data_IF_586818012374
#
_entry.id   IF_586818012374
#
_cell.length_a   1.000
_cell.length_b   1.000
_cell.length_c   1.000
_cell.angle_alpha   90.00
_cell.angle_beta   90.00
_cell.angle_gamma   90.00
#
_symmetry.space_group_name_H-M   'P 1'
#
loop_
_entity.id
_entity.type
_entity.pdbx_description
1 polymer ?
#
# COMPACT_ATOMS: atom_id res chain seq x y z
N UNK A 1 23.82 -1.10 0.76
CA UNK A 1 22.69 -1.81 -0.38
C UNK A 1 21.40 -0.66 0.10
N UNK A 2 21.05 0.38 -0.92
CA UNK A 2 19.74 1.47 -0.27
C UNK A 2 18.59 -0.04 -0.38
N UNK A 3 17.69 0.02 0.48
CA UNK A 3 16.84 -0.72 0.23
C UNK A 3 15.99 0.16 -0.80
N UNK A 4 14.89 -0.39 -1.29
CA UNK A 4 14.11 0.21 -2.28
C UNK A 4 12.94 1.34 -1.84
N UNK A 5 12.89 1.00 -0.89
CA UNK A 5 12.15 2.07 0.18
C UNK A 5 12.49 3.43 0.14
N UNK A 6 14.19 3.72 0.60
CA UNK A 6 14.82 4.85 0.47
C UNK A 6 14.59 5.53 -1.14
N UNK A 7 14.43 5.25 -2.01
CA UNK A 7 14.49 5.32 -3.32
C UNK A 7 13.21 5.98 -3.89
N UNK A 8 12.20 5.94 -3.33
CA UNK A 8 10.68 6.86 -3.16
C UNK A 8 10.86 8.30 -2.82
N UNK A 9 11.70 8.65 -1.49
CA UNK A 9 12.25 9.96 -0.75
C UNK A 9 13.32 10.21 -1.66
N UNK A 10 14.13 9.60 -2.32
CA UNK A 10 15.04 10.45 -3.13
C UNK A 10 14.17 10.78 -4.55
N UNK A 11 13.70 9.79 -5.36
CA UNK A 11 12.58 10.13 -6.26
C UNK A 11 11.79 11.16 -6.21
N UNK A 12 11.56 11.65 -4.90
CA UNK A 12 10.58 13.08 -4.49
C UNK A 12 11.49 14.00 -4.65
N UNK A 13 12.67 13.94 -3.86
CA UNK A 13 13.34 14.89 -3.80
C UNK A 13 13.47 15.66 -5.21
N UNK A 14 13.75 14.34 -5.93
CA UNK A 14 14.11 15.06 -7.76
C UNK A 14 12.94 15.39 -8.16
N UNK A 15 11.59 14.80 -7.96
CA UNK A 15 10.69 16.10 -8.84
C UNK A 15 10.94 17.01 -8.25
N UNK A 16 11.16 17.32 -7.11
CA UNK A 16 10.74 18.62 -6.19
C UNK A 16 11.95 19.39 -6.58
N UNK A 17 12.99 19.19 -6.31
CA UNK A 17 14.34 19.85 -7.68
C UNK A 17 14.15 20.45 -9.09
N UNK A 18 13.15 19.55 -9.52
CA UNK A 18 12.56 19.92 -11.15
C UNK A 18 11.82 20.54 -11.80
N UNK A 19 10.63 20.27 -10.83
CA UNK A 19 8.90 21.02 -10.70
C UNK A 19 8.92 22.38 -9.81
N UNK A 20 9.47 22.30 -8.77
CA UNK A 20 9.23 23.46 -8.12
C UNK A 20 9.53 24.72 -8.60
N UNK A 21 10.01 25.25 -9.37
CA UNK A 21 10.12 26.47 -10.19
C UNK A 21 9.33 26.08 -11.20
N UNK A 22 8.53 25.11 -12.22
CA UNK A 22 8.21 25.07 -13.23
C UNK A 22 6.33 25.08 -12.99
N UNK A 23 5.75 25.78 -14.18
CA UNK A 23 4.05 25.72 -13.90
C UNK A 23 3.43 25.04 -14.10
N UNK A 24 3.86 23.86 -14.85
CA UNK A 24 3.19 23.03 -15.51
C UNK A 24 3.56 21.63 -15.78
N UNK A 25 2.94 20.60 -15.50
CA UNK A 25 3.54 18.83 -15.43
C UNK A 25 2.85 18.25 -16.58
N UNK A 26 3.51 17.85 -17.82
CA UNK A 26 2.72 16.82 -18.49
C UNK A 26 3.04 15.24 -17.64
N UNK A 27 1.15 14.43 -17.84
CA UNK A 27 0.86 13.62 -17.01
C UNK A 27 1.70 12.34 -17.90
N UNK A 28 2.55 11.75 -17.29
CA UNK A 28 2.89 10.43 -17.68
C UNK A 28 2.32 8.94 -17.66
N UNK A 29 0.69 9.37 -16.79
CA UNK A 29 -0.17 8.10 -16.57
C UNK A 29 -1.31 8.64 -17.37
N UNK A 30 -2.10 8.04 -17.99
CA UNK A 30 -3.69 8.64 -18.64
C UNK A 30 -4.57 9.48 -16.83
N UNK A 31 -5.25 9.99 -17.50
CA UNK A 31 -5.68 11.11 -16.83
C UNK A 31 -7.26 11.10 -16.93
N UNK A 32 -8.12 10.54 -16.58
CA UNK A 32 -9.18 9.96 -17.07
C UNK A 32 -9.62 9.46 -18.43
N UNK A 33 -9.45 10.05 -19.46
CA UNK A 33 -9.28 9.10 -20.82
C UNK A 33 -8.37 9.87 -21.78
N UNK A 34 -7.99 11.01 -20.94
CA UNK A 34 -6.78 11.64 -21.52
C UNK A 34 -5.40 11.39 -21.61
N UNK A 35 -4.94 11.17 -22.59
CA UNK A 35 -3.16 10.64 -22.40
C UNK A 35 -2.56 11.99 -22.72
N UNK A 36 -0.69 12.26 -22.19
CA UNK A 36 -0.45 13.35 -21.91
C UNK A 36 -0.66 14.92 -21.56
N UNK A 37 -1.94 14.86 -20.98
CA UNK A 37 -2.83 16.16 -20.50
C UNK A 37 -1.50 16.82 -20.06
N UNK A 38 -1.54 18.38 -20.23
CA UNK A 38 -0.97 19.31 -18.95
C UNK A 38 -1.47 19.91 -18.26
N UNK A 39 -1.48 19.45 -16.73
CA UNK A 39 -1.37 20.09 -15.82
C UNK A 39 -1.36 21.13 -14.98
N UNK A 40 -1.62 22.33 -15.09
CA UNK A 40 -1.27 23.06 -13.99
C UNK A 40 -0.96 22.87 -12.32
N UNK A 41 0.71 23.11 -12.08
CA UNK A 41 1.15 22.81 -10.73
C UNK A 41 1.59 23.69 -9.90
N UNK A 42 0.86 24.94 -10.36
CA UNK A 42 1.22 25.99 -9.09
C UNK A 42 -0.29 27.10 -9.23
N UNK A 43 -0.84 27.29 -7.89
CA UNK A 43 -1.72 28.49 -7.89
C UNK A 43 -1.51 29.81 -8.66
N UNK A 44 -1.99 31.04 -8.83
CA UNK A 44 -2.18 32.01 -9.37
C UNK A 44 -1.02 32.95 -8.34
N UNK A 45 -0.77 32.38 -7.16
CA UNK A 45 0.20 32.71 -6.21
C UNK A 45 1.98 32.44 -6.21
N UNK A 46 2.02 31.68 -7.44
CA UNK A 46 3.30 30.36 -7.80
C UNK A 46 3.40 30.03 -6.94
N UNK A 47 2.53 29.17 -6.14
CA UNK A 47 2.25 27.98 -5.35
C UNK A 47 2.06 26.89 -5.06
N UNK A 48 2.56 25.59 -4.85
CA UNK A 48 2.51 24.44 -5.19
C UNK A 48 0.63 24.16 -4.87
N UNK A 49 0.30 23.58 -5.76
CA UNK A 49 -1.36 23.64 -5.53
C UNK A 49 -1.80 21.93 -5.53
N UNK A 50 -2.72 21.08 -5.35
CA UNK A 50 -2.86 19.82 -5.27
C UNK A 50 -2.07 18.71 -5.62
N UNK A 51 -2.40 19.65 -7.61
CA UNK A 51 -1.92 18.48 -7.95
C UNK A 51 -0.51 18.69 -8.41
N UNK A 52 0.52 19.70 -8.27
CA UNK A 52 1.70 19.34 -7.61
C UNK A 52 2.16 18.08 -6.96
N UNK A 53 1.49 17.56 -5.71
CA UNK A 53 1.61 16.79 -5.00
C UNK A 53 0.79 15.13 -5.55
N UNK A 54 -0.32 15.70 -6.47
CA UNK A 54 -0.56 14.61 -7.03
C UNK A 54 0.41 14.26 -8.19
N UNK A 55 1.36 14.92 -8.49
CA UNK A 55 2.24 14.52 -10.05
C UNK A 55 3.56 13.84 -9.06
N UNK A 56 3.59 14.49 -7.89
CA UNK A 56 4.99 14.09 -7.22
C UNK A 56 4.58 13.10 -6.48
N UNK A 57 3.62 12.49 -6.01
CA UNK A 57 3.53 11.10 -5.67
C UNK A 57 3.70 9.90 -6.56
N UNK A 58 3.09 10.05 -7.78
CA UNK A 58 2.67 9.49 -9.15
C UNK A 58 4.07 9.47 -9.49
N UNK A 59 4.85 10.36 -9.84
CA UNK A 59 6.52 10.26 -10.08
C UNK A 59 7.00 9.83 -9.17
N UNK A 60 7.28 9.92 -8.32
CA UNK A 60 7.92 9.16 -7.16
C UNK A 60 7.98 7.60 -6.99
N UNK A 61 6.00 6.97 -7.10
CA UNK A 61 5.38 5.75 -7.29
C UNK A 61 6.65 5.13 -8.41
N UNK A 62 6.82 5.67 -9.20
CA UNK A 62 7.07 5.18 -11.23
C UNK A 62 8.36 4.72 -11.07
N UNK A 63 8.87 5.87 -10.55
CA UNK A 63 10.72 6.11 -10.92
C UNK A 63 11.05 5.53 -9.74
N UNK A 64 10.59 5.05 -8.61
CA UNK A 64 11.34 4.41 -7.79
C UNK A 64 10.79 2.91 -7.88
N UNK A 65 10.58 2.44 -9.24
CA UNK A 65 10.00 0.96 -9.40
C UNK A 65 9.08 0.58 -8.25
N UNK A 66 8.33 1.01 -7.69
CA UNK A 66 7.32 0.26 -6.87
C UNK A 66 6.17 -0.33 -7.64
N UNK A 67 6.00 1.15 -8.33
CA UNK A 67 4.57 0.52 -9.27
C UNK A 67 5.34 0.55 -10.98
N UNK A 68 4.53 0.37 -11.74
CA UNK A 68 4.82 0.98 -13.40
C UNK A 68 3.80 1.04 -13.76
N UNK A 69 3.98 2.50 -14.79
CA UNK A 69 2.87 3.40 -15.34
C UNK A 69 1.93 2.83 -15.89
N UNK A 70 2.42 1.64 -16.03
CA UNK A 70 0.87 1.04 -17.11
C UNK A 70 -0.46 0.33 -16.46
N UNK A 71 -0.23 0.43 -15.48
CA UNK A 71 -1.09 0.03 -14.40
C UNK A 71 -2.32 0.91 -13.74
N UNK A 72 -1.46 2.04 -13.46
CA UNK A 72 -2.11 3.61 -12.68
C UNK A 72 -2.67 4.15 -13.88
N UNK A 73 -3.85 5.00 -13.12
CA UNK A 73 -4.87 5.93 -13.62
C UNK A 73 -4.65 6.71 -12.51
N UNK A 74 -5.14 8.33 -13.38
CA UNK A 74 -5.63 9.50 -12.41
C UNK A 74 -7.02 9.81 -13.08
N UNK A 75 -7.77 10.39 -12.05
CA UNK A 75 -9.35 10.76 -12.46
C UNK A 75 -9.64 9.84 -12.81
N UNK A 76 -10.03 8.67 -12.14
CA UNK A 76 -10.59 7.40 -12.52
C UNK A 76 -12.21 7.88 -11.72
N UNK A 77 -13.25 7.82 -12.31
CA UNK A 77 -14.21 7.84 -12.19
C UNK A 77 -15.70 6.72 -12.26
N UNK A 78 -16.07 5.68 -11.43
CA UNK A 78 -17.09 4.90 -11.19
C UNK A 78 -18.68 5.56 -11.19
N UNK A 79 -19.72 5.02 -11.81
CA UNK A 79 -20.91 5.63 -11.69
C UNK A 79 -21.14 5.03 -10.06
N UNK A 80 -22.15 6.08 -9.36
CA UNK A 80 -22.98 5.25 -8.22
C UNK A 80 -24.19 5.09 -8.75
N UNK A 81 -24.79 4.17 -7.56
CA UNK A 81 -26.12 3.22 -8.03
C UNK A 81 -27.20 3.56 -8.52
N UNK A 82 -27.30 5.07 -8.20
CA UNK A 82 -28.72 5.81 -8.47
C UNK A 82 -28.44 6.89 -9.51
N UNK A 83 -28.93 6.88 -10.95
CA UNK A 83 -28.97 7.88 -11.96
C UNK A 83 -28.66 9.42 -12.02
N UNK A 84 -29.08 9.72 -10.15
CA UNK A 84 -28.51 10.84 -9.77
C UNK A 84 -27.72 11.59 -8.92
N UNK A 85 -26.81 10.24 -8.75
CA UNK A 85 -26.06 10.57 -7.48
C UNK A 85 -24.34 10.74 -8.56
N UNK A 86 -24.42 11.41 -7.99
CA UNK A 86 -22.62 11.70 -8.46
C UNK A 86 -21.69 10.59 -8.50
N UNK A 87 -20.87 10.50 -9.96
CA UNK A 87 -19.84 9.42 -9.71
C UNK A 87 -19.12 9.37 -8.39
N UNK A 88 -18.68 8.11 -7.99
CA UNK A 88 -17.38 7.94 -7.21
C UNK A 88 -16.13 8.37 -8.06
N UNK A 89 -15.64 9.65 -7.50
CA UNK A 89 -14.32 10.17 -8.17
C UNK A 89 -13.00 9.25 -7.70
N UNK A 90 -11.94 8.84 -8.34
CA UNK A 90 -10.70 8.45 -7.33
C UNK A 90 -9.46 9.59 -8.01
N UNK A 91 -8.79 10.38 -7.25
CA UNK A 91 -8.10 10.84 -7.63
C UNK A 91 -6.53 10.09 -8.36
N UNK A 92 -6.36 9.19 -7.85
CA UNK A 92 -5.83 8.01 -7.88
C UNK A 92 -6.13 6.25 -8.19
N UNK A 93 -6.26 5.69 -9.41
CA UNK A 93 -6.66 3.96 -9.01
C UNK A 93 -5.27 3.53 -9.41
N UNK A 94 -4.74 2.22 -9.24
CA UNK A 94 -4.13 0.82 -9.62
C UNK A 94 -4.78 -0.41 -9.85
N UNK A 95 -4.87 -1.04 -11.05
CA UNK A 95 -5.42 -2.42 -11.48
C UNK A 95 -3.81 -3.40 -11.11
N UNK A 96 -4.44 -4.52 -10.99
CA UNK A 96 -3.95 -5.97 -11.04
C UNK A 96 -3.17 -5.90 -12.45
N UNK A 97 -3.55 -5.26 -13.49
CA UNK A 97 -4.07 -5.56 -15.07
C UNK A 97 -3.44 -4.51 -16.04
N UNK A 98 -2.87 -4.30 -16.98
CA UNK A 98 -2.59 -3.09 -17.92
C UNK A 98 -3.04 -2.59 -18.86
N UNK A 99 -4.73 -4.11 -19.35
CA UNK A 99 -5.56 -3.85 -19.97
C UNK A 99 -6.56 -2.77 -19.38
N UNK A 100 -5.91 -2.36 -17.95
CA UNK A 100 -7.64 -1.45 -17.13
C UNK A 100 -8.33 -0.52 -18.47
N UNK A 101 -6.91 0.02 -18.96
CA UNK A 101 -7.14 1.39 -19.18
C UNK A 101 -7.94 1.21 -20.78
N UNK A 102 -7.76 -0.07 -21.34
CA UNK A 102 -8.91 -0.40 -22.57
C UNK A 102 -10.46 -0.66 -22.33
N UNK A 103 -10.19 -1.11 -21.18
CA UNK A 103 -11.61 -1.66 -20.05
C UNK A 103 -12.27 -0.32 -19.71
N UNK A 104 -11.55 0.81 -19.12
CA UNK A 104 -12.07 1.97 -19.19
C UNK A 104 -12.39 3.11 -19.90
N UNK A 105 -12.42 2.84 -21.68
CA UNK A 105 -12.35 3.43 -22.33
C UNK A 105 -13.60 2.99 -22.61
N UNK A 106 -13.81 1.53 -22.47
CA UNK A 106 -15.15 0.81 -23.31
C UNK A 106 -16.12 0.76 -22.26
N UNK A 107 -15.91 1.03 -20.93
CA UNK A 107 -16.71 1.54 -19.94
C UNK A 107 -17.41 3.21 -20.27
N UNK A 108 -16.77 4.08 -20.34
CA UNK A 108 -17.24 4.86 -20.77
C UNK A 108 -17.90 5.51 -21.86
N UNK A 109 -17.07 5.22 -23.03
CA UNK A 109 -17.74 5.65 -24.57
C UNK A 109 -19.08 4.50 -24.76
N UNK A 110 -19.23 3.51 -24.43
CA UNK A 110 -20.24 2.48 -24.52
C UNK A 110 -21.20 1.95 -23.37
N UNK A 111 -20.88 2.75 -22.19
CA UNK A 111 -21.43 2.33 -21.01
C UNK A 111 -21.86 1.08 -20.59
N UNK A 112 -20.47 0.12 -20.90
CA UNK A 112 -20.20 -1.61 -21.26
C UNK A 112 -20.70 -2.00 -19.23
N UNK A 113 -21.67 -2.42 -18.71
CA UNK A 113 -21.62 -2.81 -17.56
C UNK A 113 -20.47 -3.56 -17.45
N UNK A 114 -20.46 -5.19 -18.12
CA UNK A 114 -19.03 -5.98 -18.20
C UNK A 114 -17.65 -5.22 -18.11
N UNK A 115 -17.58 -4.28 -18.24
CA UNK A 115 -16.24 -3.42 -18.44
C UNK A 115 -16.38 -2.70 -16.92
N UNK A 116 -17.53 -2.04 -16.39
CA UNK A 116 -17.47 -1.91 -14.95
C UNK A 116 -17.17 -2.92 -13.78
N UNK A 117 -17.74 -4.03 -14.26
CA UNK A 117 -17.65 -5.22 -13.30
C UNK A 117 -16.02 -5.64 -13.31
N UNK A 118 -15.60 -5.97 -14.56
CA UNK A 118 -13.94 -5.78 -14.72
C UNK A 118 -13.50 -4.87 -13.93
N UNK A 119 -13.04 -3.65 -14.34
CA UNK A 119 -12.68 -3.25 -13.60
C UNK A 119 -12.61 -2.96 -12.18
N UNK A 120 -13.72 -3.33 -11.37
CA UNK A 120 -13.87 -3.09 -9.92
C UNK A 120 -13.46 -4.30 -9.22
N UNK A 121 -13.19 -5.84 -10.43
CA UNK A 121 -12.39 -6.97 -9.52
C UNK A 121 -11.11 -7.16 -10.02
N UNK A 122 -9.96 -5.83 -10.59
CA UNK A 122 -9.21 -5.66 -11.07
C UNK A 122 -8.56 -4.11 -10.21
N UNK A 123 -9.78 -3.81 -9.79
CA UNK A 123 -8.84 -2.51 -8.84
C UNK A 123 -7.90 -2.52 -7.51
N UNK A 124 -6.95 -2.67 -7.33
CA UNK A 124 -6.14 -3.31 -5.99
C UNK A 124 -5.68 -1.83 -4.56
N UNK A 125 -5.51 -0.67 -6.14
CA UNK A 125 -5.06 0.53 -4.80
C UNK A 125 -5.86 1.65 -5.48
N UNK A 126 -6.39 2.34 -4.31
CA UNK A 126 -7.06 3.67 -4.50
C UNK A 126 -6.76 5.09 -3.84
N UNK A 127 -6.33 5.90 -4.47
CA UNK A 127 -5.24 7.36 -3.70
C UNK A 127 -6.41 8.40 -3.73
N UNK A 128 -6.59 8.56 -3.02
CA UNK A 128 -6.94 10.47 -2.53
C UNK A 128 -5.79 11.23 -2.49
N UNK A 129 -5.54 12.69 -3.16
CA UNK A 129 -4.85 13.60 -2.88
C UNK A 129 -5.57 14.63 -1.97
N UNK A 130 -4.89 14.97 -1.09
CA UNK A 130 -5.08 16.80 -0.39
C UNK A 130 -4.18 17.50 -0.10
N UNK A 131 -4.80 19.01 0.02
CA UNK A 131 -3.64 19.93 0.15
C UNK A 131 -4.04 20.83 1.40
N UNK A 132 -4.34 20.07 2.22
CA UNK A 132 -5.26 20.79 3.66
C UNK A 132 -4.12 20.65 4.70
N UNK A 133 -2.88 19.88 5.10
CA UNK A 133 -1.96 19.84 6.28
C UNK A 133 -2.55 18.96 7.66
N UNK A 134 -3.04 17.98 6.91
CA UNK A 134 -4.11 17.04 7.44
C UNK A 134 -5.14 17.53 8.53
N UNK A 135 -5.69 18.77 7.96
CA UNK A 135 -6.93 19.14 8.58
C UNK A 135 -8.24 18.57 8.90
N UNK A 136 -8.50 17.70 8.02
CA UNK A 136 -9.68 17.27 7.96
C UNK A 136 -9.77 15.44 7.36
N UNK A 137 -8.43 14.88 7.83
CA UNK A 137 -7.95 13.42 7.10
C UNK A 137 -9.25 12.72 7.58
N UNK A 138 -9.94 12.87 8.32
CA UNK A 138 -11.10 11.91 9.01
C UNK A 138 -11.82 12.35 8.33
N UNK A 139 -12.49 13.24 8.02
CA UNK A 139 -13.80 13.33 6.47
C UNK A 139 -13.21 12.75 5.42
N UNK A 140 -12.15 13.36 4.88
CA UNK A 140 -11.45 12.86 3.66
C UNK A 140 -11.37 10.91 3.16
N UNK A 141 -10.93 10.29 4.88
CA UNK A 141 -11.47 9.02 4.66
C UNK A 141 -12.58 8.37 4.87
N UNK A 142 -13.48 9.25 5.76
CA UNK A 142 -15.03 8.51 5.41
C UNK A 142 -15.67 8.92 4.29
N UNK A 143 -15.45 9.95 3.34
CA UNK A 143 -16.14 10.14 2.45
C UNK A 143 -15.91 10.14 0.75
N UNK A 144 -14.30 9.81 0.99
CA UNK A 144 -14.06 9.72 -0.57
C UNK A 144 -13.10 8.47 -0.62
N UNK A 145 -12.28 8.16 0.53
CA UNK A 145 -11.32 6.93 0.46
C UNK A 145 -12.05 6.10 0.52
N UNK A 146 -12.68 5.58 1.72
CA UNK A 146 -13.26 4.72 1.84
C UNK A 146 -14.28 4.00 1.08
N UNK A 147 -15.31 4.85 0.81
CA UNK A 147 -16.96 4.31 -0.41
C UNK A 147 -15.72 4.11 -1.60
N UNK A 148 -14.38 4.61 -1.96
CA UNK A 148 -13.43 4.27 -3.49
C UNK A 148 -13.01 2.89 -3.23
N UNK A 149 -12.84 2.45 -1.82
CA UNK A 149 -12.08 1.26 -1.47
C UNK A 149 -13.24 0.59 -2.11
N UNK A 150 -14.61 0.97 -1.15
CA UNK A 150 -15.50 -0.19 -1.16
C UNK A 150 -16.01 -0.44 -2.44
N UNK A 151 -15.34 0.45 -3.80
CA UNK A 151 -15.56 -0.09 -5.50
C UNK A 151 -14.78 -1.42 -5.59
N UNK A 152 -13.71 -1.71 -5.21
CA UNK A 152 -12.92 -2.82 -5.73
C UNK A 152 -13.36 -4.22 -5.15
N UNK A 153 -14.06 -4.86 -5.89
CA UNK A 153 -14.65 -6.38 -5.44
C UNK A 153 -13.32 -7.68 -4.80
N UNK A 154 -11.85 -6.77 -4.76
CA UNK A 154 -10.97 -7.64 -4.15
C UNK A 154 -11.63 -7.68 -2.66
N UNK A 155 -10.85 -8.92 -2.00
CA UNK A 155 -10.84 -8.87 -0.58
C UNK A 155 -9.79 -7.91 0.32
N UNK A 156 -8.65 -7.86 -0.80
CA UNK A 156 -7.93 -6.83 -0.14
C UNK A 156 -7.10 -5.43 -1.14
N UNK A 157 -7.98 -4.48 -0.28
CA UNK A 157 -7.14 -3.10 -1.53
C UNK A 157 -7.12 -2.04 -0.61
N UNK A 158 -5.86 -1.73 -1.08
CA UNK A 158 -4.70 -0.70 -0.39
C UNK A 158 -5.64 0.90 -0.97
N UNK A 159 -5.94 1.82 0.38
CA UNK A 159 -6.15 2.72 0.67
C UNK A 159 -4.95 3.69 0.83
N UNK A 160 -5.10 4.68 -0.30
CA UNK A 160 -3.44 5.93 -0.14
C UNK A 160 -4.50 7.22 0.24
N UNK A 161 -4.17 8.02 1.33
CA UNK A 161 -4.02 9.56 1.72
C UNK A 161 -2.68 9.92 0.95
N UNK A 162 -2.66 11.18 0.33
CA UNK A 162 -1.72 11.85 0.31
C UNK A 162 -1.51 13.59 0.79
N UNK A 163 -1.57 13.75 1.94
CA UNK A 163 -2.02 14.97 2.43
C UNK A 163 -0.33 15.91 1.86
N UNK A 164 -0.04 16.82 1.58
CA UNK A 164 0.93 17.62 1.41
C UNK A 164 1.98 17.25 1.89
N UNK A 165 2.47 16.02 1.35
CA UNK A 165 4.04 14.89 1.40
C UNK A 165 3.22 14.27 3.14
N UNK A 166 2.55 14.09 3.60
CA UNK A 166 1.92 13.45 4.51
C UNK A 166 1.55 12.24 3.86
N UNK A 167 1.83 11.16 4.61
CA UNK A 167 1.21 9.30 4.30
C UNK A 167 0.21 8.86 5.14
N UNK A 168 -1.00 7.96 4.57
CA UNK A 168 -2.01 8.12 5.33
C UNK A 168 -2.29 6.24 4.69
N UNK A 169 -1.98 5.05 5.51
CA UNK A 169 -2.41 3.78 4.53
C UNK A 169 -3.41 2.73 5.11
N UNK A 170 -4.18 2.20 4.28
CA UNK A 170 -5.36 1.92 4.93
C UNK A 170 -5.33 0.73 4.27
N UNK A 171 -6.24 -0.09 4.44
CA UNK A 171 -6.36 -1.69 3.89
C UNK A 171 -7.98 -2.16 4.10
N UNK A 172 -8.54 -2.47 2.81
CA UNK A 172 -9.62 -3.07 3.03
C UNK A 172 -9.50 -4.30 3.07
N UNK A 173 -9.57 -5.52 4.47
CA UNK A 173 -10.08 -6.77 4.30
C UNK A 173 -10.87 -7.59 4.62
N UNK A 174 -11.33 -8.12 3.58
CA UNK A 174 -13.08 -8.32 3.61
C UNK A 174 -13.36 -6.99 4.20
N UNK A 175 -14.67 -7.15 4.66
CA UNK A 175 -15.21 -6.47 5.23
C UNK A 175 -15.11 -4.98 6.36
N UNK A 176 -13.64 -5.31 6.47
CA UNK A 176 -13.23 -4.48 7.38
C UNK A 176 -12.42 -3.45 6.81
N UNK A 177 -12.19 -2.29 7.49
CA UNK A 177 -11.36 -0.96 6.65
C UNK A 177 -10.45 -0.72 7.92
N UNK A 178 -9.41 -0.87 8.12
CA UNK A 178 -8.55 -0.37 9.18
C UNK A 178 -7.01 0.39 8.31
N UNK A 179 -6.21 0.54 9.28
CA UNK A 179 -4.62 1.37 9.09
C UNK A 179 -4.40 0.06 8.38
N UNK A 180 -3.06 0.56 7.71
CA UNK A 180 -2.12 -1.09 6.82
C UNK A 180 -1.47 -0.94 7.90
N UNK A 181 -0.22 0.08 8.63
CA UNK A 181 -0.03 -0.60 10.20
C UNK A 181 -0.70 -0.53 11.06
N UNK A 182 -1.21 -1.88 11.76
CA UNK A 182 -2.33 -2.68 12.47
C UNK A 182 -1.71 -1.74 14.06
N UNK A 183 -0.25 -1.04 14.52
CA UNK A 183 -0.33 -0.15 15.49
C UNK A 183 -0.93 1.25 15.17
N UNK A 184 -1.69 1.49 14.35
CA UNK A 184 -2.88 2.64 14.63
C UNK A 184 -4.33 1.82 14.43
N UNK A 185 -4.30 0.71 14.55
CA UNK A 185 -5.81 -0.13 15.07
C UNK A 185 -6.00 -0.33 17.04
N UNK A 186 -6.52 0.66 17.27
CA UNK A 186 -6.32 0.98 18.75
C UNK A 186 -7.20 -0.68 19.31
N UNK A 187 -8.01 -1.71 18.18
CA UNK A 187 -8.88 -2.44 18.60
C UNK A 187 -8.27 -3.56 17.70
N UNK A 188 -7.59 -3.40 17.05
CA UNK A 188 -6.89 -4.62 16.16
C UNK A 188 -8.03 -4.90 14.86
N UNK A 189 -8.41 -5.81 14.65
CA UNK A 189 -9.30 -6.43 13.43
C UNK A 189 -10.57 -5.76 13.99
N UNK A 190 -11.11 -5.64 14.96
CA UNK A 190 -12.31 -4.99 15.49
C UNK A 190 -12.56 -3.27 15.49
N UNK A 191 -11.53 -2.90 15.19
CA UNK A 191 -11.61 -1.52 15.17
C UNK A 191 -12.61 -0.72 14.11
N UNK A 192 -13.13 -0.02 14.64
CA UNK A 192 -14.05 1.27 13.86
C UNK A 192 -13.31 2.21 13.38
N UNK A 193 -13.94 3.25 12.14
CA UNK A 193 -12.97 4.29 11.85
C UNK A 193 -12.52 4.93 13.42
N UNK A 194 -13.29 5.22 14.33
CA UNK A 194 -13.09 6.12 15.78
C UNK A 194 -12.30 5.40 16.05
N UNK A 195 -11.82 3.78 16.05
CA UNK A 195 -10.66 3.35 16.42
C UNK A 195 -9.08 3.38 16.24
N UNK A 196 -9.43 4.36 14.53
CA UNK A 196 -7.78 4.13 13.99
C UNK A 196 -7.63 5.28 14.28
N UNK A 197 -6.32 5.69 14.62
CA UNK A 197 -5.31 6.58 15.18
C UNK A 197 -5.02 7.04 13.64
N UNK A 198 -6.19 7.93 12.83
CA UNK A 198 -5.99 9.02 11.57
C UNK A 198 -5.34 9.91 11.60
N UNK A 199 -4.96 10.39 12.75
CA UNK A 199 -4.25 11.81 12.88
C UNK A 199 -2.76 11.15 12.94
N UNK A 200 -2.27 10.01 12.96
CA UNK A 200 -0.88 9.13 12.72
C UNK A 200 -0.77 9.17 11.25
N UNK A 201 0.81 9.76 10.84
CA UNK A 201 1.11 9.32 9.62
C UNK A 201 2.07 8.39 9.41
N UNK A 202 1.71 7.31 8.47
CA UNK A 202 3.04 6.47 7.40
C UNK A 202 4.25 6.76 6.89
N UNK A 203 4.97 6.32 7.73
CA UNK A 203 6.63 6.48 6.82
C UNK A 203 6.68 6.35 5.11
N UNK A 204 7.25 6.73 4.62
CA UNK A 204 7.19 6.19 3.16
C UNK A 204 7.62 5.07 2.80
N UNK A 205 8.50 4.39 3.32
CA UNK A 205 9.10 2.86 3.48
C UNK A 205 8.18 1.60 3.39
N UNK A 206 6.81 2.22 4.08
CA UNK A 206 5.88 1.33 4.41
C UNK A 206 4.49 1.12 3.42
N UNK A 207 5.21 2.08 2.17
CA UNK A 207 3.91 2.18 0.98
C UNK A 207 4.60 0.17 0.77
N UNK A 208 3.78 -0.76 0.58
CA UNK A 208 4.45 -1.60 -0.31
C UNK A 208 4.36 -1.71 -1.62
N UNK A 209 4.97 -2.51 -1.73
CA UNK A 209 5.37 -2.53 -3.93
C UNK A 209 4.27 -2.99 -4.88
N UNK A 210 4.11 -2.99 -5.77
CA UNK A 210 2.78 -3.73 -6.57
C UNK A 210 2.95 -4.96 -6.58
N UNK A 211 3.95 -5.86 -6.24
CA UNK A 211 4.02 -7.69 -6.08
C UNK A 211 3.78 -7.82 -4.32
N UNK A 212 3.88 -6.99 -3.42
CA UNK A 212 3.09 -7.14 -2.62
C UNK A 212 1.92 -7.08 -1.97
N UNK A 213 0.91 -5.91 -2.81
CA UNK A 213 -0.53 -5.80 -3.27
C UNK A 213 -1.40 -6.69 -3.42
N UNK A 214 -0.66 -7.43 -4.92
CA UNK A 214 -0.98 -8.42 -5.74
C UNK A 214 -1.01 -9.78 -4.81
N UNK A 215 0.00 -10.38 -4.32
CA UNK A 215 -0.02 -11.15 -3.35
C UNK A 215 -0.79 -11.55 -2.29
N UNK A 216 -1.45 -10.20 -2.04
CA UNK A 216 -2.33 -10.28 -1.00
C UNK A 216 -4.27 -9.94 -1.39
N UNK A 217 -3.77 -9.86 -2.89
CA UNK A 217 -4.99 -9.90 -3.41
C UNK A 217 -5.49 -11.02 -3.98
N UNK A 218 -4.71 -11.92 -4.22
CA UNK A 218 -4.48 -13.09 -4.94
C UNK A 218 -4.65 -14.53 -4.08
N UNK A 219 -5.42 -15.05 -3.65
CA UNK A 219 -5.01 -16.55 -2.77
C UNK A 219 -4.13 -17.25 -3.67
N UNK A 220 -3.13 -16.63 -3.27
CA UNK A 220 -1.93 -17.61 -3.40
C UNK A 220 -1.32 -19.12 -2.40
N UNK A 221 -1.57 -19.87 -3.01
CA UNK A 221 -1.14 -21.04 -2.31
C UNK A 221 0.57 -20.70 -2.58
N UNK A 222 0.75 -20.74 -0.67
CA UNK A 222 2.16 -20.26 -0.54
C UNK A 222 3.26 -21.50 -0.41
N UNK A 223 3.74 -21.22 -1.67
CA UNK A 223 4.44 -21.91 -1.75
C UNK A 223 6.32 -21.75 -0.74
N UNK A 224 6.23 -22.03 0.10
CA UNK A 224 7.12 -21.65 0.94
C UNK A 224 8.89 -21.91 0.17
N UNK A 225 8.73 -22.68 -0.16
CA UNK A 225 10.03 -23.18 -0.46
C UNK A 225 11.21 -22.30 -1.37
N UNK A 226 10.62 -21.16 -2.25
CA UNK A 226 11.14 -20.00 -2.97
C UNK A 226 10.43 -18.56 -2.21
N UNK A 227 10.28 -18.77 -1.32
CA UNK A 227 10.30 -17.83 -0.20
C UNK A 227 11.65 -16.48 -0.44
N UNK A 228 10.95 -15.35 -0.58
CA UNK A 228 12.33 -14.31 -0.46
C UNK A 228 12.15 -13.46 0.84
N UNK A 229 13.20 -12.18 0.92
CA UNK A 229 12.63 -11.44 1.84
C UNK A 229 11.48 -10.43 1.68
N UNK A 230 11.38 -9.82 0.47
CA UNK A 230 10.57 -9.02 -0.45
C UNK A 230 8.99 -10.05 -0.34
N UNK A 231 9.15 -11.21 0.16
CA UNK A 231 8.11 -11.72 0.35
C UNK A 231 7.68 -12.00 1.94
N UNK A 232 8.05 -11.44 2.50
CA UNK A 232 8.05 -10.92 3.89
C UNK A 232 6.60 -9.98 3.74
N UNK A 233 6.09 -9.97 5.13
CA UNK A 233 4.77 -8.70 5.20
C UNK A 233 6.06 -7.93 5.49
N UNK A 234 5.95 -6.38 5.60
CA UNK A 234 6.42 -5.17 6.38
C UNK A 234 5.46 -5.40 7.59
N UNK A 235 6.93 -5.14 8.95
CA UNK A 235 6.54 -5.42 10.04
C UNK A 235 5.44 -4.41 10.70
N UNK A 236 4.26 -4.31 10.91
CA UNK A 236 3.28 -3.26 11.37
C UNK A 236 2.77 -4.28 12.69
N UNK A 237 2.10 -3.30 13.29
CA UNK A 237 2.08 -3.17 15.01
C UNK A 237 1.26 -4.83 15.35
N UNK A 238 0.48 -5.41 14.96
CA UNK A 238 0.33 -6.82 14.85
C UNK A 238 1.00 -7.53 14.76
N UNK A 239 2.11 -7.40 14.23
CA UNK A 239 3.51 -8.43 14.49
C UNK A 239 4.37 -8.14 15.74
N UNK A 240 4.15 -6.63 15.99
CA UNK A 240 4.81 -6.85 17.42
C UNK A 240 4.46 -7.65 18.14
N UNK A 241 2.41 -7.70 18.56
CA UNK A 241 2.15 -9.10 19.07
C UNK A 241 2.32 -10.83 18.73
N UNK A 242 2.54 -10.73 17.45
CA UNK A 242 2.52 -11.95 17.28
C UNK A 242 4.47 -12.79 17.36
N UNK A 243 5.25 -11.19 17.47
CA UNK A 243 6.66 -11.37 17.72
C UNK A 243 6.63 -11.41 19.08
N UNK A 244 6.08 -10.97 19.88
CA UNK A 244 5.84 -10.98 21.40
C UNK A 244 5.88 -12.33 21.78
N UNK A 245 4.39 -12.96 21.33
CA UNK A 245 4.15 -14.35 21.31
C UNK A 245 4.70 -15.15 20.80
N UNK A 246 5.54 -15.01 20.06
CA UNK A 246 6.77 -16.02 19.53
C UNK A 246 8.09 -15.92 20.60
N UNK A 247 8.69 -14.68 20.95
CA UNK A 247 9.47 -14.59 21.75
C UNK A 247 8.99 -14.98 23.44
N UNK A 248 7.70 -14.84 23.53
CA UNK A 248 7.23 -15.81 24.71
C UNK A 248 7.25 -17.05 24.89
N UNK A 249 6.91 -17.75 23.19
CA UNK A 249 6.97 -19.41 23.19
C UNK A 249 8.30 -19.51 22.84
N UNK A 250 9.54 -19.00 22.74
CA UNK A 250 10.73 -19.33 22.35
C UNK A 250 11.45 -19.35 23.88
N UNK A 251 10.85 -18.38 24.53
CA UNK A 251 11.59 -18.34 26.05
C UNK A 251 10.68 -19.40 27.31
N UNK A 252 9.26 -19.65 26.93
CA UNK A 252 8.66 -21.05 27.79
C UNK A 252 9.59 -22.11 27.19
N UNK A 253 10.02 -22.64 26.06
CA UNK A 253 10.82 -23.57 25.80
C UNK A 253 12.20 -23.47 26.15
N UNK A 254 12.74 -22.37 26.33
CA UNK A 254 14.03 -22.17 27.10
C UNK A 254 13.81 -22.71 28.03
N UNK A 255 12.99 -22.13 29.09
CA UNK A 255 12.32 -22.23 30.52
C UNK A 255 12.47 -24.06 30.70
N UNK A 256 11.52 -24.53 29.90
CA UNK A 256 11.40 -26.18 30.16
C UNK A 256 12.45 -27.02 29.80
N UNK A 257 13.81 -26.56 29.33
CA UNK A 257 14.71 -26.95 29.02
C UNK A 257 15.89 -26.99 29.39
N UNK A 258 15.77 -26.11 30.23
CA UNK A 258 17.18 -25.41 31.62
C UNK A 258 17.72 -24.09 30.82
N UNK A 259 17.39 -23.81 30.02
CA UNK A 259 18.08 -22.37 29.41
C UNK A 259 17.64 -21.11 29.34
N UNK A 260 16.76 -21.12 30.64
CA UNK A 260 16.71 -19.63 31.09
C UNK A 260 18.03 -18.55 31.62
N UNK A 261 18.96 -19.05 31.62
CA UNK A 261 20.53 -18.98 32.15
C UNK A 261 20.82 -17.90 31.01
N UNK A 262 21.76 -17.38 31.51
CA UNK A 262 22.80 -16.65 30.76
C UNK A 262 23.19 -17.56 29.36
N UNK A 263 23.49 -18.38 29.36
CA UNK A 263 24.03 -19.59 28.52
C UNK A 263 22.63 -19.52 26.90
N UNK A 264 21.46 -19.84 27.79
CA UNK A 264 20.41 -19.76 26.82
C UNK A 264 20.39 -18.85 25.41
N UNK A 265 20.48 -17.43 26.74
CA UNK A 265 20.47 -16.14 25.77
C UNK A 265 21.21 -16.01 24.73
N UNK A 266 22.59 -16.12 25.08
CA UNK A 266 24.04 -16.27 24.23
C UNK A 266 23.58 -17.12 23.10
N UNK A 267 22.74 -18.26 23.14
CA UNK A 267 22.71 -18.95 21.94
C UNK A 267 21.39 -18.29 21.26
N UNK A 268 20.50 -17.76 21.52
CA UNK A 268 19.60 -17.38 21.00
C UNK A 268 20.24 -15.91 20.76
N UNK A 269 20.73 -14.90 21.05
CA UNK A 269 21.31 -13.85 20.21
C UNK A 269 22.18 -14.50 19.10
N UNK A 270 22.55 -15.14 19.21
CA UNK A 270 23.42 -15.78 18.32
C UNK A 270 23.21 -16.41 17.39
N UNK A 271 21.95 -17.33 17.31
CA UNK A 271 21.30 -18.06 16.22
C UNK A 271 20.16 -16.99 15.21
N UNK A 272 19.72 -15.60 15.95
CA UNK A 272 19.54 -14.30 15.44
C UNK A 272 20.22 -13.67 14.75
N UNK A 273 21.89 -13.39 15.25
CA UNK A 273 22.65 -12.67 14.34
C UNK A 273 22.76 -13.56 13.27
N UNK A 274 22.92 -14.82 13.79
CA UNK A 274 23.54 -16.17 12.11
C UNK A 274 22.30 -15.96 11.28
N UNK A 275 21.35 -15.81 11.52
CA UNK A 275 20.00 -15.65 10.57
C UNK A 275 19.87 -14.49 10.01
N UNK A 276 20.16 -13.47 10.58
CA UNK A 276 20.08 -11.88 10.25
C UNK A 276 21.52 -12.24 9.05
N UNK A 277 22.36 -12.56 9.63
CA UNK A 277 23.45 -12.92 8.36
C UNK A 277 23.04 -13.46 7.11
N UNK A 278 22.70 -14.57 7.15
CA UNK A 278 22.36 -15.38 6.37
C UNK A 278 21.41 -15.21 5.37
N UNK A 279 20.47 -14.59 5.89
CA UNK A 279 19.22 -13.74 5.14
C UNK A 279 19.64 -12.47 4.55
N UNK A 280 20.58 -11.58 4.83
CA UNK A 280 20.77 -10.91 3.71
C UNK A 280 21.89 -11.62 2.71
N UNK A 281 22.44 -12.61 2.81
CA UNK A 281 23.52 -13.21 1.59
C UNK A 281 23.00 -14.41 0.53
N UNK A 282 21.31 -14.64 1.37
CA UNK A 282 21.16 -15.67 0.49
C UNK A 282 19.82 -15.26 -0.48
N UNK A 283 18.91 -15.64 -1.36
CA UNK A 283 18.43 -15.25 -2.29
C UNK A 283 17.06 -15.59 -1.51
N UNK A 284 16.76 -16.91 -1.34
CA UNK A 284 15.56 -17.84 -0.37
C UNK A 284 15.87 -17.91 1.33
N UNK A 285 14.71 -17.76 1.35
CA UNK A 285 14.39 -18.01 3.00
C UNK A 285 14.55 -19.83 3.30
N UNK A 286 15.18 -20.26 3.81
CA UNK A 286 15.43 -21.61 4.07
C UNK A 286 14.60 -22.91 5.53
N UNK A 287 14.22 -22.14 6.12
CA UNK A 287 13.68 -22.34 7.52
C UNK A 287 11.81 -22.47 7.58
N UNK A 288 11.22 -22.39 6.60
CA UNK A 288 9.83 -22.68 6.69
C UNK A 288 9.53 -24.72 6.85
N UNK A 289 9.00 -25.28 8.23
CA UNK A 289 8.60 -26.16 8.26
C UNK A 289 7.74 -26.41 6.78
N UNK A 290 7.61 -27.29 6.09
CA UNK A 290 7.23 -27.94 4.64
C UNK A 290 5.59 -28.23 5.37
N UNK A 291 4.63 -28.16 4.68
CA UNK A 291 3.47 -29.04 5.26
C UNK A 291 3.56 -30.28 5.38
N UNK A 292 4.38 -31.00 5.05
CA UNK A 292 4.33 -32.40 5.36
C UNK A 292 5.27 -33.02 6.26
N UNK A 293 6.56 -31.95 6.64
CA UNK A 293 6.87 -32.06 8.17
C UNK A 293 5.62 -31.63 9.44
N UNK A 294 4.99 -31.39 9.27
CA UNK A 294 3.73 -30.75 10.11
C UNK A 294 2.76 -32.37 10.55
N UNK A 295 2.87 -33.19 9.93
CA UNK A 295 1.77 -34.16 10.11
C UNK A 295 1.87 -35.04 11.66
N UNK A 296 2.83 -35.02 12.37
CA UNK A 296 3.29 -35.38 13.56
C UNK A 296 4.01 -34.28 15.30
N UNK A 297 2.93 -33.01 14.86
CA UNK A 297 3.09 -32.52 15.84
C UNK A 297 1.53 -32.01 16.40
#
# INVERSE_FOLDING_TARGET
MVGINNLFLQKKQEFDKTYSSQSEFTANIPNHLTLNKKCNIKSKKNKPNEEYYKWQFFHSLISSGLYQKDYIGSEISFPKGNKNSAPIKMDGAIFDNPIWFDWYKKFHNNKSQEALDWLRKHLIVVIEFKKEYSKDTETVYNQQLKPAMKESECDFCLGIIYDTERLYLFQKKGQNYLRLDESYNLKGDKSTTKDLSIHLTDAYYKIPSFKQVEKRTVEVVIDRSKRTVDDLDIVTGVFSNQINDSISDILKTFDKVSLDNQRGYEILIQMIALKIFDEKKNEWLKYYIQDSENKDL
#
